data_IF_345174733503
#
_entry.id   IF_345174733503
#
_cell.length_a   1.000
_cell.length_b   1.000
_cell.length_c   1.000
_cell.angle_alpha   90.00
_cell.angle_beta   90.00
_cell.angle_gamma   90.00
#
_symmetry.space_group_name_H-M   'P 1'
#
loop_
_entity.id
_entity.type
_entity.pdbx_description
1 polymer ?
#
# COMPACT_ATOMS: atom_id res chain seq x y z
N UNK A 1 21.79 -4.44 6.18
CA UNK A 1 21.80 -4.29 7.63
C UNK A 1 20.07 -4.73 8.09
N UNK A 2 18.96 -5.16 7.38
CA UNK A 2 17.96 -5.65 7.96
C UNK A 2 17.58 -7.11 7.53
N UNK A 3 18.84 -7.76 7.89
CA UNK A 3 18.81 -9.53 7.54
C UNK A 3 18.35 -10.58 8.32
N UNK A 4 18.16 -10.34 9.79
CA UNK A 4 17.20 -11.08 10.81
C UNK A 4 16.76 -10.15 11.86
N UNK A 5 15.25 -10.35 12.09
CA UNK A 5 14.25 -10.17 13.19
C UNK A 5 14.04 -10.95 13.95
N UNK A 6 14.07 -11.19 15.70
CA UNK A 6 14.31 -12.40 16.33
C UNK A 6 14.51 -13.69 15.47
N UNK A 7 15.98 -13.50 15.11
CA UNK A 7 16.67 -14.78 14.31
C UNK A 7 15.80 -14.85 13.58
N UNK A 8 14.90 -14.50 12.92
CA UNK A 8 14.45 -14.97 11.60
C UNK A 8 14.49 -14.46 10.61
N UNK A 9 14.55 -14.76 8.86
CA UNK A 9 14.70 -13.86 7.75
C UNK A 9 14.05 -12.57 8.27
N UNK A 10 14.23 -11.59 8.00
CA UNK A 10 13.32 -10.27 8.12
C UNK A 10 12.35 -10.08 7.50
N UNK A 11 12.89 -10.49 6.44
CA UNK A 11 11.59 -10.46 4.39
C UNK A 11 10.36 -11.01 4.78
N UNK A 12 10.36 -12.52 5.02
CA UNK A 12 8.82 -13.16 5.42
C UNK A 12 7.86 -12.59 6.78
N UNK A 13 8.63 -11.74 7.87
CA UNK A 13 7.48 -11.19 8.90
C UNK A 13 7.02 -9.61 7.74
N UNK A 14 7.90 -9.06 7.49
CA UNK A 14 7.63 -7.75 6.27
C UNK A 14 6.56 -8.23 5.62
N UNK A 15 6.65 -9.56 4.88
CA UNK A 15 5.07 -9.86 3.83
C UNK A 15 3.99 -9.88 4.59
N UNK A 16 3.77 -10.18 5.86
CA UNK A 16 2.97 -10.08 6.52
C UNK A 16 2.17 -9.17 6.98
N UNK A 17 3.25 -7.57 7.20
CA UNK A 17 2.92 -7.05 7.33
C UNK A 17 2.18 -5.98 6.28
N UNK A 18 2.93 -6.67 5.01
CA UNK A 18 2.06 -5.74 3.67
C UNK A 18 0.96 -6.39 3.70
N UNK A 19 0.54 -7.56 3.04
CA UNK A 19 -0.06 -8.59 3.13
C UNK A 19 -1.72 -8.38 3.70
N UNK A 20 -0.80 -7.84 5.42
CA UNK A 20 -2.70 -7.20 6.29
C UNK A 20 -2.78 -5.96 6.63
N UNK A 21 -1.57 -4.97 5.81
CA UNK A 21 -1.78 -3.30 6.26
C UNK A 21 -2.21 -2.53 4.77
N UNK A 22 -1.89 -3.26 3.76
CA UNK A 22 -2.42 -2.37 2.25
C UNK A 22 -4.00 -2.83 2.11
N UNK A 23 -4.24 -4.03 2.01
CA UNK A 23 -5.45 -4.81 1.92
C UNK A 23 -6.71 -3.37 2.66
N UNK A 24 -5.96 -3.66 4.10
CA UNK A 24 -6.92 -2.76 5.08
C UNK A 24 -7.21 -1.21 4.92
N UNK A 25 -5.60 -0.77 4.57
CA UNK A 25 -5.56 0.44 3.62
C UNK A 25 -6.26 1.03 2.99
N UNK A 26 -6.60 0.09 1.83
CA UNK A 26 -7.42 0.05 0.33
C UNK A 26 -9.09 -0.04 0.90
N UNK A 27 -9.23 -0.84 1.59
CA UNK A 27 -10.58 -1.14 2.14
C UNK A 27 -11.38 0.34 2.99
N UNK A 28 -10.55 0.73 4.07
CA UNK A 28 -10.46 1.80 4.70
C UNK A 28 -10.52 3.07 4.43
N UNK A 29 -9.69 3.22 3.40
CA UNK A 29 -9.52 4.54 2.49
C UNK A 29 -10.62 4.48 1.25
N UNK A 30 -11.38 3.57 1.14
CA UNK A 30 -12.30 3.06 0.00
C UNK A 30 -13.60 3.87 1.07
N UNK A 31 -13.58 3.28 2.28
CA UNK A 31 -14.83 3.23 3.52
C UNK A 31 -14.70 5.03 3.64
N UNK A 32 -13.50 5.46 3.55
CA UNK A 32 -13.39 7.23 3.96
C UNK A 32 -13.82 7.95 2.47
N UNK A 33 -13.63 7.30 1.43
CA UNK A 33 -13.76 8.34 0.54
C UNK A 33 -15.46 8.42 -0.34
N UNK A 34 -15.98 7.41 0.09
CA UNK A 34 -17.70 6.85 -0.10
C UNK A 34 -18.40 7.67 1.03
N UNK A 35 -17.65 7.67 2.42
CA UNK A 35 -18.70 8.25 3.61
C UNK A 35 -17.89 9.28 4.44
N UNK A 36 -18.15 10.65 3.68
CA UNK A 36 -17.65 11.98 4.14
C UNK A 36 -17.39 12.19 5.77
N UNK A 37 -18.62 11.94 6.39
CA UNK A 37 -18.72 11.95 7.94
C UNK A 37 -17.79 11.05 8.49
N UNK A 38 -17.21 9.59 7.95
CA UNK A 38 -16.50 9.04 8.86
C UNK A 38 -14.80 9.86 8.72
N UNK A 39 -14.73 10.98 7.70
CA UNK A 39 -13.09 11.64 7.75
C UNK A 39 -12.87 12.32 9.03
N UNK A 40 -13.83 12.73 9.75
CA UNK A 40 -13.39 13.59 11.22
C UNK A 40 -12.66 12.70 12.35
N UNK A 41 -13.39 11.21 12.17
CA UNK A 41 -12.52 10.27 13.08
C UNK A 41 -11.93 9.22 12.69
N UNK A 42 -11.80 8.92 11.37
CA UNK A 42 -10.94 7.47 11.07
C UNK A 42 -9.90 8.22 10.24
N UNK A 43 -9.83 9.93 9.52
CA UNK A 43 -8.78 9.99 8.59
C UNK A 43 -7.49 9.81 9.28
N UNK A 44 -6.86 10.26 10.43
CA UNK A 44 -5.88 9.48 11.08
C UNK A 44 -5.43 8.35 11.29
N UNK A 45 -6.04 7.04 11.58
CA UNK A 45 -6.49 6.13 11.71
C UNK A 45 -6.09 5.14 10.33
N UNK A 46 -6.61 5.83 9.40
CA UNK A 46 -6.12 5.37 7.84
C UNK A 46 -5.03 5.59 7.75
N UNK A 47 -4.88 6.94 7.66
CA UNK A 47 -3.45 7.34 7.02
C UNK A 47 -2.08 6.57 8.02
N UNK A 48 -2.51 6.40 9.46
CA UNK A 48 -1.23 5.67 9.67
C UNK A 48 -1.21 4.35 9.18
N UNK A 49 -1.95 3.57 9.20
CA UNK A 49 -2.29 2.16 8.40
C UNK A 49 -2.03 2.07 7.00
N UNK A 50 -2.24 3.25 6.54
CA UNK A 50 -1.83 3.41 4.80
C UNK A 50 -0.24 3.87 4.94
N UNK A 51 0.53 4.54 5.70
CA UNK A 51 2.07 4.64 5.83
C UNK A 51 3.04 3.68 6.16
N UNK A 52 2.15 2.87 6.95
CA UNK A 52 2.58 1.58 7.58
C UNK A 52 2.36 0.63 6.81
N UNK A 53 1.58 0.50 5.43
CA UNK A 53 1.38 -0.43 4.75
C UNK A 53 2.29 -0.16 3.88
N UNK A 54 2.58 1.23 3.21
CA UNK A 54 3.80 1.97 2.14
C UNK A 54 5.21 1.18 2.99
N UNK A 55 5.03 1.74 4.09
CA UNK A 55 6.80 1.71 5.01
C UNK A 55 6.82 0.20 4.80
N UNK A 56 6.03 -0.73 5.14
CA UNK A 56 6.65 -1.88 4.97
C UNK A 56 6.62 -2.98 3.80
N UNK A 57 5.60 -2.56 2.52
CA UNK A 57 6.16 -2.58 1.14
C UNK A 57 7.64 -2.42 0.61
N UNK A 58 7.80 -1.10 1.31
CA UNK A 58 10.00 -0.74 1.00
C UNK A 58 10.62 -1.04 1.40
N UNK A 59 10.20 -1.60 3.29
CA UNK A 59 11.18 -2.47 4.00
C UNK A 59 11.36 -3.66 3.21
N UNK A 60 10.25 -4.71 2.56
CA UNK A 60 10.19 -5.87 2.44
C UNK A 60 10.90 -6.14 0.98
N UNK A 61 10.86 -5.24 0.04
CA UNK A 61 11.20 -5.09 -1.20
C UNK A 61 12.83 -4.95 -0.73
N UNK A 62 13.14 -4.14 0.13
CA UNK A 62 15.37 -3.99 0.06
C UNK A 62 15.28 -5.57 0.94
N UNK A 63 14.79 -6.03 1.89
CA UNK A 63 15.06 -7.18 2.68
C UNK A 63 14.75 -8.60 1.47
N UNK A 64 14.18 -8.37 0.75
CA UNK A 64 13.69 -9.53 -0.47
C UNK A 64 15.12 -9.50 -1.63
N UNK A 65 15.40 -7.93 -1.82
CA UNK A 65 16.55 -7.76 -2.71
C UNK A 65 18.31 -8.80 -2.11
N UNK A 66 18.33 -7.79 -1.24
CA UNK A 66 19.17 -8.68 0.44
C UNK A 66 19.05 -10.35 -0.07
N UNK A 67 17.62 -10.46 0.49
CA UNK A 67 17.47 -12.00 -0.02
C UNK A 67 17.86 -12.75 -1.03
N UNK A 68 16.90 -12.80 -2.11
CA UNK A 68 17.54 -12.97 -3.63
C UNK A 68 19.27 -12.46 -3.60
N UNK A 69 19.94 -12.26 -3.46
CA UNK A 69 21.39 -12.16 -3.70
C UNK A 69 21.96 -12.99 -2.98
N UNK A 70 21.59 -13.51 -1.66
CA UNK A 70 22.18 -14.62 -1.27
C UNK A 70 21.56 -16.00 -1.24
N UNK A 71 20.25 -15.94 -2.31
CA UNK A 71 19.68 -17.05 -2.58
C UNK A 71 21.00 -17.24 -4.32
N UNK A 72 21.34 -16.05 -4.90
CA UNK A 72 22.14 -16.51 -5.59
C UNK A 72 23.32 -16.49 -5.70
N UNK A 73 24.20 -15.95 -4.56
CA UNK A 73 25.37 -16.25 -4.02
C UNK A 73 25.21 -18.26 -3.95
N UNK A 74 24.43 -18.73 -3.02
CA UNK A 74 24.12 -20.04 -3.13
C UNK A 74 23.94 -21.11 -4.09
N UNK A 75 23.54 -20.23 -5.22
CA UNK A 75 23.70 -20.94 -6.75
C UNK A 75 22.32 -21.35 -6.71
N UNK A 76 21.32 -21.11 -6.09
CA UNK A 76 19.97 -21.00 -6.40
C UNK A 76 19.48 -19.22 -7.05
N UNK A 77 19.40 -19.93 -8.75
CA UNK A 77 18.84 -19.07 -9.90
C UNK A 77 17.69 -19.65 -10.12
N UNK A 78 16.24 -18.90 -10.17
CA UNK A 78 15.09 -19.15 -10.42
C UNK A 78 13.79 -18.00 -11.05
N UNK A 79 13.24 -19.03 -11.74
CA UNK A 79 12.63 -17.68 -12.46
C UNK A 79 11.70 -17.00 -11.47
N UNK A 80 10.92 -18.06 -10.78
CA UNK A 80 9.91 -17.93 -9.81
C UNK A 80 10.05 -16.81 -8.87
N UNK A 81 11.53 -16.59 -8.42
CA UNK A 81 12.20 -15.90 -7.44
C UNK A 81 12.25 -14.52 -8.05
N UNK A 82 12.89 -14.16 -9.38
CA UNK A 82 12.89 -13.06 -9.87
C UNK A 82 11.36 -12.40 -10.38
N UNK A 83 10.35 -13.33 -10.95
CA UNK A 83 9.11 -12.73 -11.30
C UNK A 83 8.38 -12.11 -9.83
N UNK A 84 8.98 -12.92 -8.62
CA UNK A 84 8.22 -12.43 -7.11
C UNK A 84 9.07 -11.32 -7.15
N UNK A 85 10.16 -10.77 -7.12
CA UNK A 85 10.89 -9.56 -7.04
C UNK A 85 10.52 -8.54 -7.85
N UNK A 86 10.23 -8.77 -8.91
CA UNK A 86 9.58 -7.80 -10.36
C UNK A 86 8.46 -7.11 -9.50
N UNK A 87 7.47 -8.12 -9.25
CA UNK A 87 5.89 -8.19 -8.78
C UNK A 87 6.19 -7.58 -7.45
N UNK A 88 7.13 -7.61 -6.76
CA UNK A 88 7.58 -6.66 -5.23
C UNK A 88 7.90 -5.10 -5.91
N UNK A 89 8.75 -5.00 -6.51
CA UNK A 89 8.93 -3.97 -7.08
C UNK A 89 7.29 -2.92 -7.86
N UNK A 90 6.98 -4.05 -8.50
CA UNK A 90 5.42 -3.39 -9.02
C UNK A 90 4.58 -2.66 -7.83
N UNK A 91 4.71 -3.69 -6.85
CA UNK A 91 3.69 -3.59 -6.05
C UNK A 91 3.98 -2.33 -4.64
N UNK A 92 5.37 -1.86 -4.71
CA UNK A 92 6.16 -0.33 -3.91
C UNK A 92 5.47 0.26 -5.11
N UNK A 93 6.09 0.72 -5.98
CA UNK A 93 5.39 1.86 -6.95
C UNK A 93 3.81 1.95 -6.81
N UNK A 94 2.59 1.05 -6.87
CA UNK A 94 1.60 1.20 -6.35
C UNK A 94 1.31 2.00 -5.08
N UNK A 95 1.69 0.91 -3.87
CA UNK A 95 1.90 1.03 -2.80
C UNK A 95 1.83 2.78 -2.28
N UNK A 96 3.25 3.07 -2.87
CA UNK A 96 3.84 4.65 -2.73
C UNK A 96 2.07 5.70 -3.27
N UNK A 97 1.96 5.29 -4.91
CA UNK A 97 1.32 6.10 -5.36
C UNK A 97 -0.20 5.83 -4.63
N UNK A 98 -0.44 4.62 -3.93
CA UNK A 98 -1.84 4.91 -2.92
C UNK A 98 -1.69 5.63 -2.37
N UNK A 99 -0.85 5.63 -1.37
CA UNK A 99 -0.30 6.57 0.11
C UNK A 99 0.02 7.91 -0.22
N UNK A 100 0.23 8.56 -1.20
CA UNK A 100 0.08 9.80 -1.53
C UNK A 100 -1.54 10.28 -1.70
N UNK A 101 -2.29 9.94 -2.86
CA UNK A 101 -3.37 9.68 -3.18
C UNK A 101 -4.18 9.54 -1.88
N UNK A 102 -4.35 8.95 -0.53
CA UNK A 102 -4.97 9.03 0.65
C UNK A 102 -4.42 10.50 1.48
N UNK A 103 -2.67 10.83 1.35
CA UNK A 103 -2.67 11.98 1.84
C UNK A 103 -3.47 13.18 1.30
N UNK A 104 -3.81 13.35 0.10
CA UNK A 104 -4.11 14.02 -0.64
C UNK A 104 -5.85 14.08 -0.45
N UNK A 105 -6.60 12.77 -0.39
CA UNK A 105 -8.01 13.05 -0.17
C UNK A 105 -8.36 12.95 1.27
N UNK A 106 -7.60 13.12 2.57
CA UNK A 106 -7.30 13.34 3.37
C UNK A 106 -7.27 14.83 3.92
N UNK A 107 -6.47 15.58 3.11
CA UNK A 107 -6.78 17.01 2.54
C UNK A 107 -7.59 17.74 1.92
N UNK A 108 -7.59 17.33 0.62
CA UNK A 108 -8.84 17.95 -0.04
C UNK A 108 -9.92 17.46 0.44
N UNK A 109 -10.49 16.77 1.24
CA UNK A 109 -11.62 15.91 1.58
C UNK A 109 -11.82 17.14 3.15
N UNK A 110 -10.62 17.50 3.72
CA UNK A 110 -10.97 18.44 4.76
C UNK A 110 -11.05 19.85 4.30
N UNK A 111 -10.83 20.42 3.18
CA UNK A 111 -10.97 21.77 2.86
C UNK A 111 -12.16 21.70 1.86
N UNK A 112 -12.71 20.42 1.17
CA UNK A 112 -14.08 20.45 0.62
C UNK A 112 -15.01 20.33 1.92
N UNK A 113 -14.74 20.16 3.08
CA UNK A 113 -15.91 19.95 4.84
C UNK A 113 -15.56 21.47 5.18
N UNK A 114 -14.43 21.99 4.90
CA UNK A 114 -14.83 23.72 5.39
C UNK A 114 -15.72 24.20 4.29
N UNK A 115 -15.54 24.14 2.71
CA UNK A 115 -15.99 24.72 1.98
C UNK A 115 -18.01 24.37 2.13
N UNK A 116 -18.37 23.36 2.73
CA UNK A 116 -19.71 22.72 2.61
C UNK A 116 -19.99 23.28 4.36
N UNK A 117 -19.38 23.86 4.97
CA UNK A 117 -19.27 24.67 5.87
C UNK A 117 -19.77 25.86 6.56
N UNK A 118 -19.16 26.44 5.41
CA UNK A 118 -18.96 28.06 5.14
C UNK A 118 -20.43 28.26 4.07
N UNK A 119 -21.49 27.21 3.59
CA UNK A 119 -22.34 27.47 2.63
C UNK A 119 -22.63 28.39 2.28
N UNK A 120 -22.57 30.07 1.73
CA UNK A 120 -23.35 30.87 1.16
C UNK A 120 -23.02 31.40 -0.07
N UNK A 121 -24.08 32.68 -0.54
CA UNK A 121 -23.75 32.58 -2.02
C UNK A 121 -22.02 33.19 -2.35
N UNK A 122 -21.41 33.12 -3.06
CA UNK A 122 -20.08 33.27 -3.89
C UNK A 122 -19.33 32.55 -3.01
N UNK A 123 -19.60 31.32 -2.17
CA UNK A 123 -18.53 30.61 -1.87
C UNK A 123 -17.86 29.52 -3.21
N UNK A 124 -16.33 29.34 -3.62
CA UNK A 124 -16.27 28.47 -4.27
C UNK A 124 -16.25 27.15 -4.24
N UNK A 125 -16.46 25.68 -5.30
CA UNK A 125 -16.70 24.66 -4.67
C UNK A 125 -16.00 23.91 -5.19
N UNK A 126 -14.45 24.56 -5.59
CA UNK A 126 -13.38 23.92 -5.80
C UNK A 126 -12.71 23.11 -5.11
N UNK A 127 -12.47 22.73 -3.85
CA UNK A 127 -12.59 21.60 -3.11
C UNK A 127 -13.21 20.74 -2.97
N UNK A 128 -14.55 20.86 -3.15
CA UNK A 128 -15.64 19.84 -3.46
C UNK A 128 -15.50 18.77 -5.03
N UNK A 129 -14.99 19.83 -5.85
CA UNK A 129 -14.46 19.00 -6.94
C UNK A 129 -13.08 18.27 -6.79
N UNK A 130 -12.18 18.93 -6.67
CA UNK A 130 -11.08 18.13 -6.84
C UNK A 130 -10.96 17.14 -5.60
N UNK A 131 -12.07 16.79 -4.67
CA UNK A 131 -12.53 15.82 -3.29
C UNK A 131 -12.59 14.53 -3.99
N UNK A 132 -13.56 15.10 -5.14
CA UNK A 132 -14.48 13.78 -5.71
C UNK A 132 -13.70 13.56 -6.88
N UNK A 133 -12.55 13.96 -8.06
CA UNK A 133 -11.55 13.54 -8.53
C UNK A 133 -10.41 12.72 -7.78
N UNK A 134 -10.17 12.58 -6.34
CA UNK A 134 -9.06 12.10 -5.47
C UNK A 134 -9.93 11.01 -5.00
N UNK A 135 -11.08 11.39 -4.91
CA UNK A 135 -11.78 9.76 -4.45
C UNK A 135 -11.46 8.82 -5.38
N UNK A 136 -12.35 9.41 -6.28
CA UNK A 136 -11.86 8.16 -7.72
C UNK A 136 -10.48 7.53 -7.90
N UNK A 137 -9.49 8.57 -7.82
CA UNK A 137 -7.85 8.40 -8.12
C UNK A 137 -8.05 7.21 -7.36
N UNK A 138 -8.14 7.15 -5.39
CA UNK A 138 -8.32 6.47 -4.23
C UNK A 138 -8.32 5.22 -4.73
N UNK A 139 -10.10 4.95 -5.12
CA UNK A 139 -10.72 3.79 -5.49
C UNK A 139 -9.54 3.06 -6.35
N UNK A 140 -9.52 3.55 -7.62
CA UNK A 140 -8.49 2.70 -8.58
C UNK A 140 -7.27 2.38 -7.75
N UNK A 141 -6.32 3.32 -7.32
CA UNK A 141 -5.40 2.98 -6.87
C UNK A 141 -5.36 1.31 -5.41
N UNK A 142 -6.16 2.54 -4.86
CA UNK A 142 -6.52 0.82 -3.75
C UNK A 142 -6.82 -0.52 -4.35
N UNK A 143 -7.64 -0.66 -5.50
CA UNK A 143 -8.08 -2.28 -5.95
C UNK A 143 -6.79 -2.51 -6.87
N UNK A 144 -5.80 -1.45 -7.62
CA UNK A 144 -4.54 -2.33 -7.84
C UNK A 144 -3.57 -2.54 -7.13
N UNK A 145 -3.63 -1.55 -5.93
CA UNK A 145 -2.37 -2.03 -5.20
C UNK A 145 -2.84 -3.25 -4.26
N UNK A 146 -4.52 -3.58 -3.89
CA UNK A 146 -4.52 -4.98 -3.80
C UNK A 146 -4.51 -6.15 -4.66
N UNK A 147 -5.00 -5.72 -6.12
CA UNK A 147 -4.49 -6.80 -7.19
C UNK A 147 -2.77 -7.11 -7.07
N UNK A 148 -1.89 -5.95 -6.95
CA UNK A 148 -0.67 -6.33 -6.89
C UNK A 148 0.06 -7.24 -5.70
N UNK A 149 -0.98 -6.68 -4.98
CA UNK A 149 -0.27 -7.36 -3.56
C UNK A 149 -0.88 -8.84 -3.32
N UNK A 150 -1.95 -9.47 -4.00
CA UNK A 150 -2.65 -10.96 -4.38
C UNK A 150 -1.28 -11.28 -5.14
N UNK A 151 -1.52 -10.62 -6.00
CA UNK A 151 0.04 -11.34 -7.37
C UNK A 151 1.23 -12.00 -7.00
N UNK A 152 1.60 -10.65 -6.07
CA UNK A 152 3.16 -10.82 -5.40
C UNK A 152 3.02 -11.84 -4.67
N UNK A 153 1.88 -11.63 -3.40
CA UNK A 153 1.71 -12.87 -2.62
C UNK A 153 1.35 -14.34 -3.03
N UNK A 154 1.14 -14.69 -4.34
CA UNK A 154 0.36 -15.80 -4.95
C UNK A 154 2.23 -16.20 -5.77
N UNK A 155 3.16 -15.53 -5.99
CA UNK A 155 3.83 -15.58 -7.07
C UNK A 155 5.12 -15.99 -5.85
N UNK A 156 5.41 -15.51 -4.35
CA UNK A 156 5.87 -16.10 -3.49
C UNK A 156 5.64 -17.20 -2.85
N UNK A 157 4.35 -17.66 -2.85
CA UNK A 157 3.55 -19.25 -1.98
C UNK A 157 4.26 -19.82 -3.15
N UNK A 158 3.92 -19.69 -4.55
CA UNK A 158 4.24 -20.49 -5.57
C UNK A 158 5.83 -20.84 -5.59
N UNK A 159 6.67 -20.15 -5.16
CA UNK A 159 7.91 -20.38 -5.19
C UNK A 159 8.53 -21.45 -4.03
N UNK A 160 8.17 -21.28 -2.49
CA UNK A 160 8.01 -21.28 -1.59
C UNK A 160 7.22 -22.53 -1.55
N UNK A 161 6.38 -22.86 -2.16
CA UNK A 161 5.39 -24.33 -2.57
C UNK A 161 6.43 -26.02 -3.20
N UNK A 162 7.00 -24.98 -4.08
CA UNK A 162 7.89 -25.68 -5.27
C UNK A 162 9.67 -26.27 -4.87
N UNK A 163 9.56 -25.71 -3.36
CA UNK A 163 10.77 -26.14 -2.56
C UNK A 163 12.31 -24.86 -3.11
N UNK A 164 11.91 -24.18 -3.31
CA UNK A 164 12.71 -23.00 -3.91
C UNK A 164 12.63 -21.96 -3.06
N UNK A 165 11.59 -21.42 -2.39
CA UNK A 165 12.02 -20.49 -1.05
C UNK A 165 12.00 -20.80 0.10
N UNK A 166 12.75 -21.43 0.58
CA UNK A 166 13.34 -21.67 1.86
C UNK A 166 14.22 -22.70 1.90
#
# INVERSE_FOLDING_TARGET
>A
MFQTVFGLPAHPLLVHAVVVLLPLASVSSIALAVVPRWRQRYAWPVLFVTLGGVGAAVVAKIAGEDFQEKLKQNGVDNELIQKHAELGTTLQLWALSFGVAVIALVVAGRLADRERSADGPGVTKTWRRISVVVAVLVVGLAVMTTVETVRTGHSGSEAVWKGIGS
#
